data_IF_950226326765
#
_entry.id   IF_950226326765
#
_cell.length_a   1.000
_cell.length_b   1.000
_cell.length_c   1.000
_cell.angle_alpha   90.00
_cell.angle_beta   90.00
_cell.angle_gamma   90.00
#
_symmetry.space_group_name_H-M   'P 1'
#
loop_
_entity.id
_entity.type
_entity.pdbx_description
1 polymer ?
#
# COMPACT_ATOMS: atom_id res chain seq x y z
N UNK A 1 -13.87 5.73 -9.33
CA UNK A 1 -13.36 6.79 -10.67
C UNK A 1 -12.05 7.82 -10.29
N UNK A 2 -10.80 7.10 -9.90
CA UNK A 2 -10.01 8.20 -9.21
C UNK A 2 -8.92 8.08 -10.82
N UNK A 3 -8.41 7.64 -11.57
CA UNK A 3 -7.64 7.82 -12.67
C UNK A 3 -7.74 8.53 -13.76
N UNK A 4 -7.59 9.95 -13.28
CA UNK A 4 -7.58 11.25 -13.56
C UNK A 4 -6.98 12.34 -12.79
N UNK A 5 -6.90 12.30 -11.55
CA UNK A 5 -6.25 13.15 -10.68
C UNK A 5 -4.69 13.38 -10.89
N UNK A 6 -3.94 12.29 -10.86
CA UNK A 6 -2.39 12.26 -11.16
C UNK A 6 -2.26 13.53 -12.01
N UNK A 7 -2.67 13.41 -13.67
CA UNK A 7 -2.34 14.24 -14.26
C UNK A 7 -2.73 15.81 -14.04
N UNK A 8 -3.82 16.06 -13.31
CA UNK A 8 -4.21 17.32 -13.38
C UNK A 8 -3.57 18.56 -11.76
N UNK A 9 -2.92 17.07 -11.18
CA UNK A 9 -2.35 18.33 -9.93
C UNK A 9 -1.25 19.31 -9.75
N UNK A 10 -1.78 20.36 -9.29
CA UNK A 10 -1.33 21.20 -9.64
C UNK A 10 -0.40 21.55 -8.20
N UNK A 11 1.25 21.76 -7.75
CA UNK A 11 1.28 22.09 -6.64
C UNK A 11 0.84 23.43 -5.71
N UNK A 12 0.47 23.21 -4.93
CA UNK A 12 -0.10 24.38 -4.05
C UNK A 12 0.68 25.24 -2.95
N UNK A 13 0.12 25.76 -2.29
CA UNK A 13 1.31 26.67 -0.72
C UNK A 13 0.73 26.13 0.43
N UNK A 14 1.20 27.13 1.42
CA UNK A 14 0.89 26.54 2.73
C UNK A 14 -0.65 26.39 3.16
N UNK A 15 -1.05 25.07 3.26
CA UNK A 15 -2.12 25.07 3.76
C UNK A 15 -2.84 25.17 4.95
N UNK A 16 -2.03 25.25 6.23
CA UNK A 16 -2.27 26.06 7.47
C UNK A 16 -3.47 27.07 8.27
N UNK A 17 -3.38 27.63 6.80
CA UNK A 17 -4.44 28.37 7.47
C UNK A 17 -6.14 27.47 7.46
N UNK A 18 -6.12 26.92 6.50
CA UNK A 18 -7.52 26.10 5.92
C UNK A 18 -8.01 25.22 6.99
N UNK A 19 -9.08 25.40 6.62
CA UNK A 19 -10.16 24.64 7.20
C UNK A 19 -9.96 23.00 7.25
N UNK A 20 -10.20 22.49 6.59
CA UNK A 20 -9.56 21.20 6.17
C UNK A 20 -8.14 20.85 6.33
N UNK A 21 -7.43 21.50 6.30
CA UNK A 21 -6.48 21.22 6.72
C UNK A 21 -6.07 20.98 8.17
N UNK A 22 -7.08 21.68 8.96
CA UNK A 22 -7.28 21.49 10.40
C UNK A 22 -7.91 20.20 10.76
N UNK A 23 -8.86 19.77 9.86
CA UNK A 23 -9.61 18.64 10.36
C UNK A 23 -8.92 17.55 9.49
N UNK A 24 -7.96 17.53 8.89
CA UNK A 24 -7.01 16.73 8.36
C UNK A 24 -5.81 16.17 9.46
N UNK A 25 -5.30 17.45 10.19
CA UNK A 25 -4.33 16.59 11.04
C UNK A 25 -5.27 16.13 12.26
N UNK A 26 -5.91 16.83 12.53
CA UNK A 26 -6.88 15.96 14.05
C UNK A 26 -6.91 14.20 13.53
N UNK A 27 -8.07 14.04 12.18
CA UNK A 27 -7.99 12.83 12.18
C UNK A 27 -6.82 11.67 11.95
N UNK A 28 -4.89 12.69 11.80
CA UNK A 28 -4.05 11.86 11.13
C UNK A 28 -3.45 11.78 12.36
N UNK A 29 -3.75 12.76 13.51
CA UNK A 29 -3.34 12.72 15.00
C UNK A 29 -3.98 11.12 15.92
N UNK A 30 -5.05 10.65 15.11
CA UNK A 30 -5.49 9.71 15.91
C UNK A 30 -4.63 8.50 15.57
N UNK A 31 -3.63 8.16 15.07
CA UNK A 31 -2.61 7.14 14.50
C UNK A 31 -1.59 7.43 15.47
N UNK A 32 -1.11 8.05 16.24
CA UNK A 32 -0.30 8.47 17.07
C UNK A 32 -1.03 8.33 18.50
N UNK A 33 -1.92 8.38 18.66
CA UNK A 33 -2.99 8.20 19.77
C UNK A 33 -2.55 6.66 20.76
N UNK A 34 -2.07 6.89 22.11
CA UNK A 34 -2.25 5.65 22.73
C UNK A 34 -3.08 5.12 23.14
N UNK A 35 -4.49 5.77 23.01
CA UNK A 35 -6.07 4.91 23.41
C UNK A 35 -6.08 4.55 22.25
N UNK A 36 -5.79 4.91 20.66
CA UNK A 36 -6.09 4.00 19.47
C UNK A 36 -7.47 4.20 19.17
N UNK A 37 -7.76 5.47 18.88
CA UNK A 37 -8.95 5.65 18.58
C UNK A 37 -9.02 5.25 17.19
N UNK A 38 -10.04 4.77 16.50
CA UNK A 38 -10.26 4.34 15.01
C UNK A 38 -10.28 5.71 13.86
N UNK A 39 -9.53 5.52 13.20
CA UNK A 39 -9.38 6.42 11.77
C UNK A 39 -10.61 6.43 11.00
N UNK A 40 -10.80 7.92 10.78
CA UNK A 40 -12.00 7.92 9.63
C UNK A 40 -10.79 7.80 8.26
N UNK A 41 -10.93 7.09 7.38
CA UNK A 41 -10.00 7.09 6.37
C UNK A 41 -11.07 7.94 5.29
N UNK A 42 -11.84 7.80 5.51
CA UNK A 42 -12.71 8.62 4.46
C UNK A 42 -12.83 10.10 4.11
N UNK A 43 -12.91 10.41 5.62
CA UNK A 43 -13.23 11.99 6.16
C UNK A 43 -11.39 12.16 5.56
N UNK A 44 -10.42 11.72 5.70
CA UNK A 44 -8.89 11.96 5.50
C UNK A 44 -8.89 12.27 3.98
N UNK A 45 -9.45 11.31 3.32
CA UNK A 45 -9.65 11.44 1.44
C UNK A 45 -10.39 12.55 1.00
N UNK A 46 -11.65 12.92 1.56
CA UNK A 46 -11.98 13.99 1.42
C UNK A 46 -11.29 15.32 1.67
N UNK A 47 -11.21 15.36 2.74
CA UNK A 47 -10.36 16.39 3.25
C UNK A 47 -9.01 16.62 1.92
N UNK A 48 -8.30 15.75 2.21
CA UNK A 48 -6.88 15.89 0.90
C UNK A 48 -7.63 16.86 -0.36
N UNK A 49 -9.02 15.70 -1.26
CA UNK A 49 -9.09 16.11 -2.27
C UNK A 49 -9.77 17.21 -2.23
N UNK A 50 -10.62 17.88 -1.21
CA UNK A 50 -11.16 19.38 -1.17
C UNK A 50 -9.52 20.09 -0.78
N UNK A 51 -8.61 20.18 -0.29
CA UNK A 51 -7.38 21.00 -0.23
C UNK A 51 -6.47 21.08 -1.44
N UNK A 52 -6.96 20.05 -2.38
CA UNK A 52 -5.89 19.67 -3.41
C UNK A 52 -6.87 20.79 -4.61
N UNK A 53 -8.19 20.68 -4.72
CA UNK A 53 -8.85 21.72 -5.55
C UNK A 53 -8.93 23.35 -4.74
N UNK A 54 -8.80 23.21 -3.86
CA UNK A 54 -9.17 24.85 -3.31
C UNK A 54 -7.38 25.71 -3.20
N UNK A 55 -6.20 24.53 -2.69
CA UNK A 55 -5.28 25.18 -2.05
C UNK A 55 -3.98 24.42 -2.85
N UNK A 56 -4.39 23.67 -3.91
CA UNK A 56 -3.41 22.60 -4.39
C UNK A 56 -2.62 21.96 -3.42
N UNK A 57 -1.94 20.62 -4.21
CA UNK A 57 -1.00 19.81 -3.84
C UNK A 57 -0.08 20.19 -2.46
N UNK A 58 -0.16 20.13 -1.66
CA UNK A 58 1.07 20.03 -0.79
C UNK A 58 1.83 18.60 -0.45
N UNK A 59 3.02 18.25 -0.10
CA UNK A 59 3.65 16.85 0.59
C UNK A 59 2.59 16.54 1.31
N UNK A 60 2.39 17.20 2.70
CA UNK A 60 2.04 16.70 3.76
C UNK A 60 0.20 15.90 3.42
N UNK A 61 -0.21 17.16 2.21
CA UNK A 61 -1.52 16.38 2.16
C UNK A 61 -2.07 15.54 1.46
N UNK A 62 -0.33 15.19 0.46
CA UNK A 62 -0.33 14.09 -0.67
C UNK A 62 0.40 12.69 -0.08
N UNK A 63 1.18 12.90 0.98
CA UNK A 63 1.28 11.77 2.03
C UNK A 63 0.15 11.14 2.61
N UNK A 64 -0.87 12.17 3.17
CA UNK A 64 -1.88 11.96 3.72
C UNK A 64 -3.10 11.12 2.97
N UNK A 65 -3.17 11.32 1.56
CA UNK A 65 -4.00 11.02 0.45
C UNK A 65 -3.73 9.85 0.04
N UNK A 66 -2.59 9.56 0.28
CA UNK A 66 -2.03 8.12 -0.47
C UNK A 66 -2.05 7.24 0.78
N UNK A 67 -2.01 7.42 1.74
CA UNK A 67 -2.30 6.64 3.05
C UNK A 67 -3.21 6.04 3.07
N UNK A 68 -4.16 7.08 3.07
CA UNK A 68 -5.70 7.16 2.85
C UNK A 68 -6.36 5.88 1.92
N UNK A 69 -5.77 6.61 0.68
CA UNK A 69 -5.93 5.20 -0.69
C UNK A 69 -5.59 4.15 -0.34
N UNK A 70 -4.57 3.96 0.29
CA UNK A 70 -3.88 2.85 0.68
C UNK A 70 -4.59 2.17 1.48
N UNK A 71 -5.50 2.30 2.61
CA UNK A 71 -6.64 1.62 3.66
C UNK A 71 -7.89 1.93 2.82
N UNK A 72 -8.57 2.46 2.13
CA UNK A 72 -9.29 2.13 1.08
C UNK A 72 -9.50 0.93 -0.03
N UNK A 73 -8.26 0.70 -0.73
CA UNK A 73 -8.46 -0.35 -1.88
C UNK A 73 -7.04 -0.91 -1.86
N UNK A 74 -6.29 -0.35 -0.60
CA UNK A 74 -4.98 -1.68 -0.78
C UNK A 74 -3.69 -1.47 -1.76
N UNK A 75 -3.19 -2.14 -2.45
CA UNK A 75 -2.61 -1.81 -3.45
C UNK A 75 -2.90 -0.91 -4.14
N UNK A 76 -3.93 -1.19 -5.06
CA UNK A 76 -4.37 0.02 -6.09
C UNK A 76 -4.60 1.32 -5.56
N UNK A 77 -4.89 1.67 -4.43
CA UNK A 77 -4.76 2.71 -3.94
C UNK A 77 -3.19 3.27 -3.03
N UNK A 78 -2.69 2.96 -2.97
CA UNK A 78 -1.37 2.73 -2.83
C UNK A 78 -0.44 3.12 -4.17
N UNK A 79 -0.91 2.58 -5.65
CA UNK A 79 -0.43 3.01 -6.82
C UNK A 79 -1.23 4.53 -7.05
N UNK A 80 -2.63 4.39 -6.94
CA UNK A 80 -3.20 5.46 -6.75
C UNK A 80 -2.57 7.16 -6.38
N UNK A 81 -2.22 6.90 -5.00
CA UNK A 81 -1.04 7.78 -3.77
C UNK A 81 0.31 8.02 -4.83
N UNK A 82 0.71 7.11 -5.30
CA UNK A 82 2.34 7.06 -5.38
C UNK A 82 2.26 7.69 -6.88
N UNK A 83 1.14 7.82 -8.00
CA UNK A 83 0.79 8.60 -9.35
C UNK A 83 0.57 10.70 -8.81
N UNK A 84 0.04 10.42 -7.67
CA UNK A 84 -0.36 11.56 -6.92
C UNK A 84 1.36 12.31 -6.64
N UNK A 85 1.78 11.29 -5.75
CA UNK A 85 3.34 12.07 -5.50
C UNK A 85 4.30 12.09 -6.24
N UNK A 86 4.54 11.29 -6.93
CA UNK A 86 5.36 11.39 -8.75
C UNK A 86 4.99 12.40 -9.07
N UNK A 87 3.97 13.18 -9.41
CA UNK A 87 3.68 14.07 -10.22
C UNK A 87 3.56 15.30 -9.50
N UNK A 88 3.28 15.29 -8.13
CA UNK A 88 3.93 16.07 -7.05
C UNK A 88 5.26 16.60 -6.98
N UNK A 89 6.12 15.22 -7.21
CA UNK A 89 8.01 15.65 -7.11
C UNK A 89 8.44 16.03 -8.73
N UNK A 90 7.87 16.15 -9.31
CA UNK A 90 8.22 16.64 -10.59
C UNK A 90 9.34 18.09 -10.63
N UNK A 91 10.00 18.46 -10.93
CA UNK A 91 11.20 18.79 -10.58
C UNK A 91 10.81 20.49 -10.86
N UNK A 92 9.35 20.87 -11.53
CA UNK A 92 8.94 22.31 -11.70
C UNK A 92 8.01 22.42 -10.06
N UNK A 93 7.78 21.77 -10.04
CA UNK A 93 6.61 21.62 -8.76
C UNK A 93 6.67 22.51 -7.13
N UNK A 94 7.98 22.39 -6.74
CA UNK A 94 8.32 23.13 -5.08
C UNK A 94 7.41 22.62 -4.11
N UNK A 95 6.95 21.74 -4.23
CA UNK A 95 5.82 21.55 -3.37
C UNK A 95 6.09 21.66 -1.86
N UNK A 96 5.00 22.60 -1.04
CA UNK A 96 5.28 22.90 0.46
C UNK A 96 5.44 21.30 1.14
N UNK A 97 6.41 21.18 2.42
CA UNK A 97 7.05 22.61 2.91
C UNK A 97 8.41 22.49 2.31
N UNK A 98 9.37 23.61 1.92
CA UNK A 98 10.42 23.72 1.45
C UNK A 98 11.61 23.03 1.99
N UNK A 99 11.17 23.39 3.49
CA UNK A 99 12.26 22.74 3.90
C UNK A 99 12.64 20.51 3.45
N UNK A 100 14.05 20.69 3.22
CA UNK A 100 14.64 19.26 3.37
C UNK A 100 14.15 18.84 4.22
N UNK A 101 14.13 18.39 5.29
CA UNK A 101 13.95 17.71 6.46
C UNK A 101 12.89 17.85 6.87
N UNK A 102 11.96 18.65 6.81
CA UNK A 102 10.64 18.40 6.41
C UNK A 102 9.67 17.46 5.50
N UNK A 103 10.30 17.83 4.55
CA UNK A 103 9.94 16.58 3.36
C UNK A 103 10.64 15.02 3.82
N UNK A 104 11.73 15.18 4.24
CA UNK A 104 12.17 13.74 4.25
C UNK A 104 11.43 12.87 5.22
N UNK A 105 11.09 13.89 6.23
CA UNK A 105 10.25 13.91 7.58
C UNK A 105 8.96 13.17 6.92
N UNK A 106 8.17 13.60 6.53
CA UNK A 106 6.64 13.00 5.44
C UNK A 106 6.99 11.97 4.60
N UNK A 107 7.80 11.99 4.09
CA UNK A 107 8.00 10.43 3.03
C UNK A 107 8.51 9.61 3.79
N UNK A 108 9.38 9.72 4.64
CA UNK A 108 9.79 8.66 6.14
C UNK A 108 8.38 7.71 6.08
N UNK A 109 7.78 8.93 7.48
CA UNK A 109 6.37 8.37 7.74
C UNK A 109 5.64 7.37 6.96
N UNK A 110 5.03 8.48 5.73
CA UNK A 110 4.46 7.78 4.44
C UNK A 110 4.65 6.37 4.44
N UNK A 111 6.39 5.93 3.87
CA UNK A 111 6.43 4.54 3.44
C UNK A 111 7.00 3.65 4.85
N UNK A 112 7.27 4.40 5.97
CA UNK A 112 7.16 3.61 6.99
C UNK A 112 5.54 2.84 7.65
N UNK A 113 4.36 3.71 7.40
CA UNK A 113 3.29 3.31 7.45
C UNK A 113 2.72 2.41 5.92
N UNK A 114 2.93 2.61 5.06
CA UNK A 114 3.30 1.08 3.92
C UNK A 114 3.40 0.07 4.03
N UNK A 115 4.43 0.08 5.17
CA UNK A 115 5.39 -1.29 5.22
C UNK A 115 4.35 -1.86 5.80
N UNK A 116 3.65 -0.98 6.95
CA UNK A 116 2.98 -1.69 8.44
C UNK A 116 2.02 -2.48 7.60
N UNK A 117 1.29 -1.39 6.67
CA UNK A 117 -0.07 -1.68 5.94
C UNK A 117 0.11 -3.17 5.47
N UNK A 118 1.48 -2.79 4.26
CA UNK A 118 1.51 -4.20 3.39
C UNK A 118 1.94 -5.37 4.06
N UNK A 119 2.26 -5.77 5.33
CA UNK A 119 2.18 -6.64 6.52
C UNK A 119 0.75 -7.34 6.39
N UNK A 120 0.27 -6.38 7.07
CA UNK A 120 -1.65 -6.61 7.12
C UNK A 120 -2.02 -6.77 5.99
N UNK A 121 -1.95 -6.56 4.55
CA UNK A 121 -2.27 -7.03 3.54
C UNK A 121 -2.17 -8.50 3.08
N UNK A 122 -3.45 -9.07 2.40
CA UNK A 122 -4.10 -10.17 2.35
C UNK A 122 -3.45 -10.03 0.65
N UNK A 123 -2.15 -10.78 -0.08
CA UNK A 123 -1.68 -10.40 -1.26
C UNK A 123 -1.47 -12.24 -1.32
N UNK A 124 -2.22 -12.08 -2.86
CA UNK A 124 -2.36 -13.74 -3.50
C UNK A 124 -1.67 -13.30 -4.73
N UNK A 125 -1.62 -14.69 -5.67
CA UNK A 125 -0.90 -15.01 -6.86
C UNK A 125 -1.57 -13.27 -8.28
N UNK A 126 -3.21 -13.43 -7.71
CA UNK A 126 -3.52 -12.22 -8.97
C UNK A 126 -3.09 -10.55 -8.63
N UNK A 127 -2.15 -10.59 -7.09
CA UNK A 127 -2.06 -9.52 -7.36
C UNK A 127 -0.11 -9.02 -7.32
N UNK A 128 0.15 -10.22 -8.44
CA UNK A 128 1.51 -10.27 -8.17
C UNK A 128 2.16 -9.15 -9.64
N UNK A 129 0.81 -9.02 -10.10
CA UNK A 129 1.54 -8.28 -11.50
C UNK A 129 1.17 -6.68 -11.27
N UNK A 130 -0.11 -6.34 -10.20
CA UNK A 130 0.53 -4.91 -9.50
C UNK A 130 1.40 -4.82 -8.10
N UNK A 131 1.99 -5.46 -7.83
CA UNK A 131 2.64 -5.73 -6.63
C UNK A 131 4.44 -5.48 -7.53
N UNK A 132 5.01 -5.56 -8.97
CA UNK A 132 5.34 -5.96 -9.55
C UNK A 132 5.52 -4.15 -10.65
N UNK A 133 4.28 -4.52 -10.76
CA UNK A 133 4.03 -2.01 -11.15
C UNK A 133 4.60 -1.04 -10.08
N UNK A 134 3.76 -1.71 -8.57
CA UNK A 134 4.60 -0.88 -7.47
C UNK A 134 5.78 -0.58 -7.38
N UNK A 135 6.28 -2.07 -7.29
CA UNK A 135 8.34 -2.47 -7.56
C UNK A 135 9.12 -1.36 -8.46
N UNK A 136 8.39 -0.95 -9.58
CA UNK A 136 9.40 -0.14 -10.86
C UNK A 136 8.64 1.22 -10.56
N UNK A 137 7.34 1.82 -9.89
CA UNK A 137 7.06 3.06 -9.64
C UNK A 137 8.22 3.33 -8.39
N UNK A 138 7.91 2.56 -7.48
CA UNK A 138 8.97 3.04 -6.30
C UNK A 138 10.32 3.17 -6.55
N UNK A 139 10.69 2.82 -7.46
CA UNK A 139 12.08 2.71 -8.10
C UNK A 139 12.59 4.05 -8.72
N UNK A 140 11.54 4.59 -9.74
CA UNK A 140 11.49 5.73 -10.29
C UNK A 140 11.40 7.04 -9.21
N UNK A 141 10.55 6.51 -8.16
CA UNK A 141 10.41 7.93 -6.80
C UNK A 141 11.82 7.78 -6.24
N UNK A 142 12.79 6.49 -6.23
CA UNK A 142 13.44 6.27 -5.51
C UNK A 142 14.89 7.20 -5.88
N UNK A 143 15.34 7.07 -7.39
CA UNK A 143 15.71 7.79 -8.39
C UNK A 143 15.34 9.41 -8.80
N UNK A 144 14.02 9.92 -8.61
CA UNK A 144 13.67 11.69 -8.17
C UNK A 144 14.31 11.64 -7.12
N UNK A 145 13.85 11.10 -5.58
CA UNK A 145 14.23 12.34 -4.52
C UNK A 145 15.71 11.63 -4.61
N UNK A 146 16.50 10.84 -5.12
CA UNK A 146 18.06 11.23 -4.99
C UNK A 146 18.68 12.08 -5.41
N UNK A 147 17.97 12.70 -6.32
CA UNK A 147 18.62 14.05 -7.30
C UNK A 147 17.91 15.38 -6.39
N UNK A 148 17.03 14.85 -5.82
CA UNK A 148 16.82 16.09 -4.98
C UNK A 148 17.03 16.50 -3.80
N UNK A 149 17.24 14.83 -3.02
CA UNK A 149 17.46 15.11 -1.25
C UNK A 149 18.75 14.50 -1.24
N UNK A 150 20.06 15.10 -0.34
CA UNK A 150 21.22 14.67 0.21
C UNK A 150 20.76 13.79 0.96
N UNK A 151 19.35 13.47 1.76
CA UNK A 151 19.39 12.36 2.83
C UNK A 151 19.05 11.08 2.72
N UNK A 152 19.13 10.39 2.35
CA UNK A 152 18.59 8.85 2.11
C UNK A 152 17.27 8.73 2.86
N UNK A 153 16.64 8.44 2.13
CA UNK A 153 14.91 7.86 3.14
C UNK A 153 14.87 6.53 3.06
N UNK A 154 15.38 6.00 4.49
CA UNK A 154 15.92 4.51 4.83
C UNK A 154 14.20 3.67 4.65
N UNK A 155 13.54 4.54 5.17
CA UNK A 155 12.07 4.13 5.07
C UNK A 155 11.70 3.53 3.76
N UNK A 156 11.65 4.80 2.73
CA UNK A 156 11.74 3.90 0.91
C UNK A 156 12.70 2.70 0.45
N UNK A 157 13.82 2.03 0.80
CA UNK A 157 14.90 0.96 1.13
C UNK A 157 13.99 -0.62 1.37
N UNK A 158 13.47 0.03 2.94
CA UNK A 158 12.88 -0.88 3.32
C UNK A 158 11.09 -1.79 2.92
N UNK A 159 10.60 -0.42 2.36
CA UNK A 159 9.07 -0.49 1.48
C UNK A 159 9.81 -1.48 0.50
N UNK A 160 10.65 -1.09 -0.29
CA UNK A 160 11.10 -1.71 -2.09
C UNK A 160 11.06 -3.31 -1.27
N UNK A 161 12.21 -3.26 -1.09
CA UNK A 161 13.15 -4.82 -0.36
C UNK A 161 11.47 -5.35 -0.21
N UNK A 162 10.33 -4.57 0.64
CA UNK A 162 9.46 -5.70 1.22
C UNK A 162 8.67 -5.99 0.18
N UNK A 163 8.61 -5.19 -0.79
CA UNK A 163 7.70 -5.37 -1.74
C UNK A 163 8.18 -6.51 -2.45
N UNK A 164 9.68 -6.24 -3.13
CA UNK A 164 10.25 -7.58 -4.06
C UNK A 164 10.17 -8.91 -3.40
N UNK A 165 10.30 -8.62 -1.67
CA UNK A 165 10.75 -10.23 -1.42
C UNK A 165 9.37 -10.75 -0.99
N UNK A 166 8.15 -10.22 -0.85
CA UNK A 166 6.60 -10.23 -1.10
C UNK A 166 6.22 -10.95 -2.80
N UNK A 167 6.68 -10.21 -3.87
CA UNK A 167 6.37 -10.91 -5.50
C UNK A 167 7.18 -11.68 -5.29
N UNK A 168 8.70 -12.11 -5.18
CA UNK A 168 9.54 -13.39 -5.21
C UNK A 168 9.24 -14.42 -4.44
N UNK A 169 7.97 -14.25 -3.40
CA UNK A 169 7.63 -15.22 -2.61
C UNK A 169 5.97 -15.53 -2.96
N UNK A 170 5.53 -15.14 -3.68
CA UNK A 170 4.38 -15.45 -4.25
C UNK A 170 4.49 -16.00 -5.59
N UNK A 171 5.85 -15.86 -6.29
CA UNK A 171 5.85 -16.13 -7.58
C UNK A 171 6.67 -18.11 -7.15
N UNK A 172 7.38 -17.72 -6.55
CA UNK A 172 7.58 -19.57 -6.19
C UNK A 172 6.92 -20.02 -5.26
N UNK A 173 6.09 -19.25 -4.60
CA UNK A 173 4.90 -20.57 -4.33
C UNK A 173 4.19 -20.72 -5.64
N UNK A 174 3.92 -20.37 -6.25
CA UNK A 174 2.97 -20.16 -7.60
C UNK A 174 3.72 -21.50 -8.51
N UNK A 175 4.75 -21.37 -8.50
CA UNK A 175 5.68 -22.07 -9.41
C UNK A 175 5.79 -23.45 -8.59
N UNK A 176 5.72 -23.64 -7.29
CA UNK A 176 5.80 -24.90 -7.00
C UNK A 176 4.56 -25.71 -6.45
N UNK A 177 3.55 -25.01 -6.78
CA UNK A 177 1.90 -25.48 -6.92
C UNK A 177 1.88 -26.06 -8.55
N UNK A 178 2.55 -25.74 -9.39
CA UNK A 178 2.30 -25.86 -10.94
C UNK A 178 2.92 -27.23 -11.18
N UNK A 179 4.65 -27.01 -10.16
CA UNK A 179 4.98 -28.17 -10.24
C UNK A 179 4.90 -29.71 -9.66
N UNK A 180 3.64 -29.28 -8.45
CA UNK A 180 3.45 -30.47 -7.67
C UNK A 180 2.21 -30.73 -8.47
N UNK A 181 1.36 -29.82 -9.03
CA UNK A 181 0.29 -30.46 -10.15
C UNK A 181 0.36 -31.30 -11.47
N UNK A 182 1.73 -30.79 -12.08
CA UNK A 182 2.10 -31.36 -13.29
C UNK A 182 2.21 -32.83 -12.56
N UNK A 183 3.44 -33.25 -11.29
CA UNK A 183 3.87 -34.31 -11.25
C UNK A 183 2.28 -35.35 -10.51
N UNK A 184 1.06 -34.68 -10.22
CA UNK A 184 0.25 -35.69 -9.90
C UNK A 184 -0.92 -36.08 -10.66
N UNK A 185 -0.60 -35.40 -12.12
CA UNK A 185 -1.20 -36.03 -13.63
C UNK A 185 -0.52 -36.85 -14.33
N UNK A 186 0.93 -37.09 -13.80
CA UNK A 186 1.48 -37.82 -14.29
C UNK A 186 0.53 -39.55 -14.23
N UNK A 187 0.55 -40.87 -15.30
CA UNK A 187 -0.42 -41.35 -15.44
C UNK A 187 0.79 -42.51 -14.40
N UNK A 188 -0.30 -42.80 -13.77
CA UNK A 188 1.19 -44.11 -12.48
C UNK A 188 1.64 -45.10 -13.93
N UNK A 189 2.64 -45.46 -14.17
CA UNK A 189 3.25 -46.38 -14.52
C UNK A 189 2.21 -48.10 -14.61
N UNK A 190 1.57 -48.42 -15.89
CA UNK A 190 0.92 -49.47 -15.43
C UNK A 190 1.66 -50.85 -15.12
N UNK A 191 0.85 -51.07 -13.92
CA UNK A 191 1.01 -52.23 -12.79
C UNK A 191 0.85 -53.25 -14.13
N UNK A 192 1.58 -54.05 -14.61
CA UNK A 192 0.86 -55.24 -15.06
C UNK A 192 1.02 -56.48 -13.93
N UNK A 193 -0.10 -55.97 -13.26
CA UNK A 193 -0.39 -57.26 -12.59
C UNK A 193 -1.15 -57.91 -13.34
N UNK A 194 -1.18 -59.71 -13.07
CA UNK A 194 -2.22 -60.43 -13.14
C UNK A 194 -3.37 -60.05 -12.21
N UNK A 195 -4.74 -60.41 -13.17
CA UNK A 195 -6.00 -60.77 -12.94
C UNK A 195 -6.05 -61.34 -11.16
N UNK A 196 -6.78 -60.43 -10.03
CA UNK A 196 -8.56 -60.76 -10.03
C UNK A 196 -8.92 -61.25 -9.22
N UNK A 197 -10.22 -61.24 -7.83
CA UNK A 197 -11.12 -60.10 -8.41
C UNK A 197 -11.55 -59.71 -6.69
N UNK A 198 -12.43 -58.32 -7.11
CA UNK A 198 -13.44 -57.69 -6.60
C UNK A 198 -13.34 -57.67 -4.67
N UNK A 199 -13.64 -56.89 -4.72
CA UNK A 199 -14.64 -56.00 -3.67
C UNK A 199 -15.46 -54.07 -3.85
N UNK A 200 -16.69 -54.27 -4.59
CA UNK A 200 -16.82 -52.54 -4.80
C UNK A 200 -17.81 -52.18 -3.90
N UNK A 201 -17.62 -51.14 -3.16
CA UNK A 201 -18.46 -50.04 -2.38
C UNK A 201 -18.81 -48.84 -3.43
N UNK A 202 -20.11 -48.52 -2.98
CA UNK A 202 -20.74 -47.48 -3.99
C UNK A 202 -19.92 -46.31 -3.63
N UNK A 203 -19.67 -45.69 -4.60
CA UNK A 203 -19.14 -43.89 -4.33
C UNK A 203 -20.21 -43.38 -4.47
N UNK A 204 -20.05 -42.35 -3.06
CA UNK A 204 -21.03 -41.28 -2.86
C UNK A 204 -20.74 -39.99 -3.87
N UNK A 205 -21.89 -39.24 -4.15
CA UNK A 205 -20.83 -38.35 -5.52
C UNK A 205 -20.42 -37.12 -4.33
N UNK A 206 -19.65 -36.80 -4.40
CA UNK A 206 -18.97 -35.13 -4.06
C UNK A 206 -19.16 -35.04 -4.91
N UNK A 207 -20.03 -33.00 -4.20
CA UNK A 207 -19.88 -31.89 -5.21
C UNK A 207 -18.85 -31.46 -5.55
N UNK A 208 -18.36 -30.90 -6.77
CA UNK A 208 -17.14 -30.20 -6.89
C UNK A 208 -17.20 -29.04 -6.56
N UNK A 209 -16.41 -28.07 -5.36
CA UNK A 209 -16.01 -27.10 -4.68
C UNK A 209 -15.99 -26.22 -5.89
N UNK A 210 -17.06 -25.43 -6.28
CA UNK A 210 -16.86 -23.81 -7.26
C UNK A 210 -16.03 -23.52 -6.20
N UNK A 211 -15.14 -22.90 -7.01
CA UNK A 211 -14.41 -21.46 -6.96
C UNK A 211 -14.99 -20.00 -6.54
N UNK A 212 -15.52 -20.07 -5.18
CA UNK A 212 -15.90 -19.22 -5.01
C UNK A 212 -15.24 -18.35 -3.97
N UNK A 213 -14.83 -16.98 -4.99
CA UNK A 213 -14.05 -16.06 -4.39
C UNK A 213 -14.82 -15.56 -3.10
N UNK A 214 -13.84 -15.87 -1.70
CA UNK A 214 -14.41 -15.13 -0.57
C UNK A 214 -14.37 -13.87 -0.66
N UNK A 215 -15.58 -12.90 -0.81
CA UNK A 215 -16.35 -11.36 -0.80
C UNK A 215 -14.88 -11.27 0.72
N UNK A 216 -13.11 -10.65 0.56
CA UNK A 216 -12.63 -10.37 1.71
C UNK A 216 -12.62 -9.35 2.15
N UNK A 217 -13.97 -9.77 3.68
CA UNK A 217 -14.73 -8.66 4.39
C UNK A 217 -13.39 -9.14 5.09
N UNK A 218 -12.20 -8.02 5.10
CA UNK A 218 -11.01 -7.45 6.37
C UNK A 218 -11.57 -7.77 7.52
N UNK A 219 -11.07 -8.64 8.40
CA UNK A 219 -11.13 -8.90 9.70
C UNK A 219 -10.02 -8.08 10.34
N UNK A 220 -10.41 -6.50 10.92
CA UNK A 220 -9.11 -5.80 11.54
C UNK A 220 -8.90 -6.47 13.14
N UNK A 221 -7.42 -7.03 12.62
CA UNK A 221 -7.20 -7.43 13.76
C UNK A 221 -5.78 -6.22 14.53
N UNK A 222 -6.57 -5.74 15.72
CA UNK A 222 -5.94 -4.94 16.77
C UNK A 222 -4.04 -5.08 16.70
N UNK A 223 -3.63 -3.82 16.68
CA UNK A 223 -2.47 -3.39 17.39
C UNK A 223 -1.35 -4.36 17.49
N UNK A 224 -0.22 -3.78 17.04
CA UNK A 224 1.01 -3.64 17.70
C UNK A 224 1.82 -2.55 17.39
N UNK A 225 1.91 -1.72 18.12
CA UNK A 225 2.99 -0.42 18.11
C UNK A 225 4.11 -0.57 17.74
N UNK A 226 4.85 -0.16 16.79
CA UNK A 226 5.82 0.46 16.58
C UNK A 226 6.12 0.53 15.12
N UNK A 227 6.81 2.29 14.90
CA UNK A 227 7.20 2.74 13.71
C UNK A 227 6.30 4.17 13.34
N UNK A 228 5.92 4.99 14.53
CA UNK A 228 5.12 5.78 14.48
C UNK A 228 5.78 6.95 14.92
N UNK A 229 6.68 7.25 14.49
CA UNK A 229 7.69 8.54 14.84
C UNK A 229 7.86 9.68 13.48
N UNK A 230 7.92 9.41 12.31
CA UNK A 230 7.75 10.90 11.67
C UNK A 230 6.37 11.63 10.82
N UNK A 231 5.21 10.96 11.61
CA UNK A 231 4.31 11.97 11.05
C UNK A 231 3.94 12.46 11.96
N UNK A 232 4.30 12.54 13.58
CA UNK A 232 3.86 13.28 14.52
C UNK A 232 5.21 13.98 15.53
N UNK A 233 6.43 14.08 14.78
CA UNK A 233 7.58 14.97 14.98
C UNK A 233 6.87 16.40 14.48
N UNK A 234 6.47 16.91 13.47
CA UNK A 234 6.10 17.75 12.84
C UNK A 234 4.73 18.80 13.87
N UNK A 235 3.80 17.46 13.86
CA UNK A 235 2.37 17.85 14.32
C UNK A 235 2.40 18.31 16.01
N UNK A 236 3.41 17.84 16.69
CA UNK A 236 3.47 18.12 18.15
C UNK A 236 4.53 19.46 18.16
N UNK A 237 5.23 19.71 17.62
CA UNK A 237 6.18 20.90 17.37
C UNK A 237 5.58 22.09 16.92
N UNK A 238 4.62 22.03 16.40
CA UNK A 238 4.06 23.47 15.75
C UNK A 238 2.22 23.78 15.91
N UNK A 239 1.69 23.04 16.75
CA UNK A 239 0.43 23.18 17.58
C UNK A 239 1.16 24.35 18.86
N UNK A 240 1.92 24.60 19.19
CA UNK A 240 2.10 25.21 20.44
C UNK A 240 3.45 26.41 20.01
N UNK A 241 3.65 26.22 19.07
CA UNK A 241 4.75 27.51 18.72
C UNK A 241 4.30 28.09 17.77
#
# INVERSE_FOLDING_TARGET
>A
MTQGIAAGIKAGGDPRALRDYRTLCTEMARLGHPACPDVDWHSIEQCCLALFASNGADLQTTAAYALARSHLAGLDGMYEGLEVLVSLLRADAQPWPRGISARVEILSGLFGSWQALLRELEINVCDLASLVVLSVQLEHVRLTLLEQTPVPITSLEGLRTQVVQRASRIERDAQAAVLVAANAIAPSPLHLGMHSPTQSTPAVPQPTPALIRPDAKTRRGMWIGLVIGGLISLLAALAWG
#
